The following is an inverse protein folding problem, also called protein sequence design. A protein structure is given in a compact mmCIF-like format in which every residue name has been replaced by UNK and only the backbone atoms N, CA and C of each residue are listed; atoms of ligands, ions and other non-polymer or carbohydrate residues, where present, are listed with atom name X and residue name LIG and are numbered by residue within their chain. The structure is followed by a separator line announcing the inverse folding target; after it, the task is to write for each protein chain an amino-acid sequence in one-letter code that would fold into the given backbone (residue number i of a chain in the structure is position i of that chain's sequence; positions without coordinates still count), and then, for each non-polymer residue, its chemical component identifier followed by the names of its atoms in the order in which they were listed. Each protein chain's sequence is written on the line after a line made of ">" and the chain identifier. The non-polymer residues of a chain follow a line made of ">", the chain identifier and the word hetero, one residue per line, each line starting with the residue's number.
data_IF_041659633833
#
_entry.id   IF_041659633833
#
_cell.length_a   1.000
_cell.length_b   1.000
_cell.length_c   1.000
_cell.angle_alpha   90.00
_cell.angle_beta   90.00
_cell.angle_gamma   90.00
#
_symmetry.space_group_name_H-M   'P 1'
#
loop_
_entity.id
_entity.type
_entity.pdbx_description
1 polymer ?
#
# COMPACT_ATOMS: atom_id res chain seq x y z
N UNK A 1 -5.40 -26.33 -24.28
CA UNK A 1 -4.76 -27.06 -22.59
C UNK A 1 -5.08 -25.89 -21.94
N UNK A 2 -5.75 -25.81 -20.65
CA UNK A 2 -6.09 -24.47 -19.90
C UNK A 2 -4.97 -23.82 -19.16
N UNK A 3 -4.68 -22.22 -19.63
CA UNK A 3 -4.19 -21.68 -19.34
C UNK A 3 -3.23 -21.59 -17.84
N UNK A 4 -4.07 -22.30 -17.09
CA UNK A 4 -3.55 -22.82 -15.76
C UNK A 4 -3.42 -24.08 -15.62
N UNK A 5 -2.47 -24.63 -16.15
CA UNK A 5 -2.05 -25.87 -15.94
C UNK A 5 0.01 -25.69 -15.27
N UNK A 6 -0.30 -24.24 -15.17
CA UNK A 6 1.14 -23.70 -14.33
C UNK A 6 0.95 -24.44 -12.88
N UNK A 7 2.31 -24.80 -12.28
CA UNK A 7 2.46 -25.44 -11.02
C UNK A 7 1.66 -24.09 -10.25
N UNK A 8 0.48 -24.30 -9.29
CA UNK A 8 0.24 -23.48 -7.79
C UNK A 8 0.46 -24.25 -6.68
N UNK A 9 1.28 -23.17 -5.65
CA UNK A 9 1.79 -24.04 -4.44
C UNK A 9 0.59 -25.14 -3.81
N UNK A 10 0.80 -25.85 -3.07
CA UNK A 10 -0.26 -26.43 -2.18
C UNK A 10 -0.39 -25.41 -0.79
N UNK A 11 -1.93 -25.98 -0.21
CA UNK A 11 -2.11 -24.78 1.18
C UNK A 11 -1.31 -24.91 2.08
N UNK A 12 -0.38 -24.08 2.48
CA UNK A 12 0.79 -24.24 3.18
C UNK A 12 -0.05 -24.32 4.75
N UNK A 13 0.64 -24.29 5.90
CA UNK A 13 0.59 -24.84 7.18
C UNK A 13 -0.56 -23.66 7.67
N UNK A 14 -0.32 -22.34 7.49
CA UNK A 14 -1.12 -21.12 8.29
C UNK A 14 -2.68 -21.13 7.12
N UNK A 15 -2.47 -21.31 6.08
CA UNK A 15 -4.11 -21.48 5.58
C UNK A 15 -4.88 -22.87 5.93
N UNK A 16 -4.15 -23.86 5.89
CA UNK A 16 -4.76 -25.03 6.73
C UNK A 16 -5.24 -24.76 7.84
N UNK A 17 -4.56 -24.38 8.71
CA UNK A 17 -5.26 -23.81 10.33
C UNK A 17 -6.37 -23.56 10.38
N UNK A 18 -6.02 -21.76 9.55
CA UNK A 18 -7.30 -20.87 9.36
C UNK A 18 -8.30 -22.09 8.62
N UNK A 19 -8.69 -22.36 7.16
CA UNK A 19 -9.75 -23.42 7.39
C UNK A 19 -10.37 -24.21 7.77
N UNK A 20 -9.40 -25.23 8.31
CA UNK A 20 -9.64 -25.98 9.21
C UNK A 20 -10.50 -25.33 10.57
N UNK A 21 -10.23 -24.33 11.07
CA UNK A 21 -10.97 -23.77 12.54
C UNK A 21 -12.03 -23.26 11.75
N UNK A 22 -12.00 -23.02 10.45
CA UNK A 22 -13.48 -22.25 9.72
C UNK A 22 -14.10 -23.61 9.49
N UNK A 23 -14.22 -24.13 9.07
CA UNK A 23 -14.99 -25.97 8.94
C UNK A 23 -15.21 -26.36 10.48
N UNK A 24 -14.72 -26.37 11.45
CA UNK A 24 -14.78 -27.03 12.55
C UNK A 24 -15.64 -25.62 13.23
N UNK A 25 -16.10 -24.25 13.01
CA UNK A 25 -16.53 -23.33 14.00
C UNK A 25 -18.42 -23.35 13.62
N UNK A 26 -18.56 -23.96 12.19
CA UNK A 26 -19.97 -24.03 11.43
C UNK A 26 -20.17 -22.75 10.73
N UNK A 27 -19.50 -21.84 10.40
CA UNK A 27 -19.88 -21.16 9.50
C UNK A 27 -20.01 -21.50 8.53
N UNK A 28 -20.68 -20.98 7.77
CA UNK A 28 -20.78 -21.21 6.17
C UNK A 28 -19.66 -20.73 5.36
N UNK A 29 -19.69 -21.58 4.30
CA UNK A 29 -18.59 -21.07 3.32
C UNK A 29 -18.90 -19.54 2.92
N UNK A 30 -17.96 -18.76 2.58
CA UNK A 30 -17.96 -17.50 2.17
C UNK A 30 -18.40 -17.59 0.48
N UNK A 31 -19.14 -16.74 0.14
CA UNK A 31 -20.14 -16.48 -1.00
C UNK A 31 -18.81 -16.51 -2.26
N UNK A 32 -18.86 -16.43 -3.46
CA UNK A 32 -18.03 -16.75 -3.91
C UNK A 32 -17.40 -14.96 -4.34
N UNK A 33 -18.33 -13.96 -4.29
CA UNK A 33 -17.67 -13.10 -4.18
C UNK A 33 -16.95 -11.96 -3.17
N UNK A 34 -17.01 -12.90 -2.51
CA UNK A 34 -15.73 -13.03 -1.42
C UNK A 34 -14.49 -13.88 -1.51
N UNK A 35 -14.48 -14.69 -1.93
CA UNK A 35 -13.42 -15.95 -2.59
C UNK A 35 -12.84 -15.30 -3.69
N UNK A 36 -13.30 -14.48 -4.66
CA UNK A 36 -12.51 -14.34 -5.95
C UNK A 36 -13.29 -12.94 -6.01
N UNK A 37 -12.56 -12.37 -7.18
CA UNK A 37 -12.73 -11.11 -7.92
C UNK A 37 -13.84 -10.83 -9.16
N UNK A 38 -14.74 -10.64 -8.62
CA UNK A 38 -15.50 -10.73 -9.53
C UNK A 38 -16.70 -9.50 -9.54
N UNK A 39 -15.85 -8.71 -11.10
CA UNK A 39 -16.55 -7.35 -11.44
C UNK A 39 -17.69 -7.53 -11.29
N UNK A 40 -18.44 -5.94 -10.71
CA UNK A 40 -19.83 -5.72 -10.81
C UNK A 40 -20.28 -6.74 -9.79
N UNK A 41 -19.84 -7.84 -9.23
CA UNK A 41 -20.30 -8.51 -8.09
C UNK A 41 -19.79 -9.07 -6.73
N UNK A 42 -18.20 -8.70 -6.42
CA UNK A 42 -17.44 -8.74 -5.54
C UNK A 42 -17.88 -7.25 -4.67
N UNK A 43 -18.22 -7.34 -3.21
CA UNK A 43 -18.59 -5.64 -2.84
C UNK A 43 -17.21 -4.26 -3.22
N UNK A 44 -17.92 -3.43 -3.93
CA UNK A 44 -16.63 -2.27 -4.39
C UNK A 44 -16.24 -2.59 -5.46
N UNK A 45 -16.82 -3.61 -5.89
CA UNK A 45 -15.81 -3.95 -7.35
C UNK A 45 -16.31 -2.84 -8.79
N UNK A 46 -17.39 -1.98 -8.41
CA UNK A 46 -17.45 -1.21 -9.60
C UNK A 46 -16.87 0.44 -9.13
N UNK A 47 -16.56 0.74 -10.74
CA UNK A 47 -16.04 2.20 -10.47
C UNK A 47 -16.69 3.50 -9.81
N UNK A 48 -18.11 3.18 -9.69
CA UNK A 48 -19.35 3.85 -9.20
C UNK A 48 -19.23 4.07 -7.77
N UNK A 49 -19.32 2.87 -7.67
CA UNK A 49 -19.17 2.43 -5.63
C UNK A 49 -17.76 2.72 -5.12
N UNK A 50 -16.86 2.48 -5.92
CA UNK A 50 -15.33 3.37 -5.46
C UNK A 50 -15.41 4.95 -5.41
N UNK A 51 -15.42 5.35 -6.48
CA UNK A 51 -16.08 6.57 -6.38
C UNK A 51 -16.68 6.93 -5.60
N UNK A 52 -17.79 6.68 -4.83
CA UNK A 52 -19.34 7.43 -3.89
C UNK A 52 -18.67 6.59 -2.98
N UNK A 53 -18.04 5.88 -2.47
CA UNK A 53 -17.14 5.75 -1.19
C UNK A 53 -16.05 6.55 -0.92
N UNK A 54 -15.21 6.91 -1.78
CA UNK A 54 -14.57 8.12 -1.39
C UNK A 54 -14.99 9.39 -1.73
N UNK A 55 -15.89 9.90 -2.35
CA UNK A 55 -16.65 10.90 -2.18
C UNK A 55 -16.87 11.06 -0.88
N UNK A 56 -18.06 9.77 -0.12
CA UNK A 56 -18.63 9.95 1.10
C UNK A 56 -17.81 9.74 2.27
N UNK A 57 -16.33 9.22 1.67
CA UNK A 57 -15.05 9.48 3.01
C UNK A 57 -15.06 10.94 2.96
N UNK A 58 -14.27 11.87 2.28
CA UNK A 58 -14.55 13.20 1.97
C UNK A 58 -15.12 13.79 2.77
N UNK A 59 -16.21 13.75 1.80
CA UNK A 59 -17.54 14.18 2.99
C UNK A 59 -17.52 14.19 4.48
N UNK A 60 -17.39 13.34 4.64
CA UNK A 60 -17.24 12.63 6.31
C UNK A 60 -16.20 13.43 7.04
N UNK A 61 -15.10 13.90 6.34
CA UNK A 61 -13.61 14.07 6.50
C UNK A 61 -14.35 15.49 6.69
N UNK A 62 -14.21 16.40 5.56
CA UNK A 62 -14.24 17.54 5.38
C UNK A 62 -15.93 18.36 6.98
N UNK A 63 -17.10 17.56 6.21
CA UNK A 63 -17.91 17.96 7.26
C UNK A 63 -17.94 17.73 8.57
N UNK A 64 -16.99 16.60 8.79
CA UNK A 64 -16.97 16.57 10.56
C UNK A 64 -16.01 17.74 10.83
N UNK A 65 -15.55 17.56 9.93
CA UNK A 65 -13.85 18.99 10.50
C UNK A 65 -14.94 20.01 10.88
N UNK A 66 -16.34 20.31 10.25
CA UNK A 66 -16.62 21.98 10.28
C UNK A 66 -17.56 21.77 11.65
N UNK A 67 -18.34 20.26 11.59
CA UNK A 67 -19.03 20.04 12.84
C UNK A 67 -18.16 20.28 13.99
N UNK A 68 -16.93 19.89 13.93
CA UNK A 68 -16.10 19.85 15.12
C UNK A 68 -15.65 20.95 15.84
N UNK A 69 -15.66 21.99 14.94
CA UNK A 69 -15.13 23.69 15.33
C UNK A 69 -15.96 23.82 16.71
N UNK A 70 -17.00 23.69 16.37
CA UNK A 70 -18.05 23.76 17.87
C UNK A 70 -18.14 22.89 19.02
N UNK A 71 -17.47 21.85 18.78
CA UNK A 71 -17.45 21.23 19.55
C UNK A 71 -16.22 20.73 20.45
N UNK A 72 -15.94 19.88 21.61
CA UNK A 72 -15.07 19.52 22.42
C UNK A 72 -14.08 18.28 21.84
N UNK A 73 -12.60 18.32 21.57
CA UNK A 73 -12.16 17.10 20.96
C UNK A 73 -12.90 15.86 22.07
N UNK A 74 -13.19 14.28 21.36
CA UNK A 74 -13.38 13.22 22.21
C UNK A 74 -12.02 12.42 22.54
N UNK A 75 -12.67 11.56 23.46
CA UNK A 75 -11.91 10.86 23.84
C UNK A 75 -12.24 9.20 23.75
N UNK A 76 -11.28 9.04 22.86
CA UNK A 76 -11.09 7.55 21.66
C UNK A 76 -10.55 6.82 22.20
N UNK A 77 -9.37 6.61 23.50
CA UNK A 77 -8.35 5.83 23.76
C UNK A 77 -8.95 4.76 23.39
N UNK A 78 -10.10 4.26 23.61
CA UNK A 78 -10.35 2.85 23.65
C UNK A 78 -10.44 1.98 22.77
N UNK A 79 -11.55 2.55 21.58
CA UNK A 79 -11.65 2.61 20.40
C UNK A 79 -10.67 2.49 19.22
N UNK A 80 -9.67 3.53 19.19
CA UNK A 80 -8.82 3.78 18.77
C UNK A 80 -7.51 2.93 19.26
N UNK A 81 -7.46 2.05 20.44
CA UNK A 81 -6.46 1.21 20.66
C UNK A 81 -7.05 0.09 19.97
N UNK A 82 -8.58 -0.62 20.07
CA UNK A 82 -8.69 -1.87 19.53
C UNK A 82 -8.56 -1.68 17.57
N UNK A 83 -9.35 -0.51 16.91
CA UNK A 83 -8.58 -0.24 15.86
C UNK A 83 -7.65 -0.34 15.91
N UNK A 84 -5.89 -0.14 15.73
CA UNK A 84 -4.93 -0.27 15.71
C UNK A 84 -4.46 -1.64 16.04
N UNK A 85 -4.85 -2.30 17.31
CA UNK A 85 -4.59 -3.51 17.18
C UNK A 85 -5.26 -4.35 16.21
N UNK A 86 -6.51 -4.51 15.53
CA UNK A 86 -7.12 -5.04 14.48
C UNK A 86 -6.16 -5.31 13.72
N UNK A 87 -6.03 -4.13 13.49
CA UNK A 87 -4.83 -3.26 12.08
C UNK A 87 -3.69 -3.94 11.57
N UNK A 88 -3.11 -4.12 13.12
CA UNK A 88 -1.68 -4.48 13.03
C UNK A 88 -2.04 -6.39 13.06
N UNK A 89 -2.89 -6.43 13.94
CA UNK A 89 -2.88 -8.42 13.03
C UNK A 89 -3.53 -8.45 12.35
N UNK A 90 -4.22 -8.36 11.49
CA UNK A 90 -5.30 -8.15 10.33
C UNK A 90 -4.33 -8.15 9.25
N UNK A 91 -2.94 -6.79 9.23
CA UNK A 91 -2.31 -6.92 8.38
C UNK A 91 -0.95 -8.33 8.21
N UNK A 92 -0.35 -7.99 9.40
CA UNK A 92 0.59 -9.44 10.02
C UNK A 92 -0.17 -10.73 9.69
N UNK A 93 -1.08 -11.06 9.46
CA UNK A 93 -1.89 -12.11 8.98
C UNK A 93 -1.75 -12.28 7.78
N UNK A 94 -2.68 -11.40 7.01
CA UNK A 94 -2.66 -11.18 5.36
C UNK A 94 -0.92 -10.96 5.17
N UNK A 95 -0.20 -10.45 5.51
CA UNK A 95 1.29 -10.77 5.11
C UNK A 95 2.15 -12.04 5.16
N UNK A 96 1.37 -12.71 6.27
CA UNK A 96 1.77 -13.83 6.70
C UNK A 96 1.14 -15.17 5.46
N UNK A 97 0.01 -14.90 5.27
CA UNK A 97 -0.53 -15.79 4.45
C UNK A 97 -0.22 -15.23 3.07
N UNK A 98 0.57 -14.33 2.58
CA UNK A 98 0.86 -13.83 1.32
C UNK A 98 2.33 -13.87 1.11
N UNK A 99 2.81 -14.45 2.02
CA UNK A 99 4.11 -15.33 2.29
C UNK A 99 4.58 -16.86 1.78
N UNK A 100 3.25 -17.10 2.56
CA UNK A 100 3.13 -18.61 2.50
C UNK A 100 2.78 -18.90 1.71
N UNK A 101 2.41 -17.95 0.77
CA UNK A 101 1.51 -18.17 -1.36
C UNK A 101 3.19 -17.85 -2.24
N UNK A 102 3.73 -16.70 -1.68
CA UNK A 102 4.41 -16.09 -2.75
C UNK A 102 6.03 -16.98 -2.60
N UNK A 103 6.27 -17.01 -1.71
CA UNK A 103 7.56 -17.91 -1.19
C UNK A 103 8.16 -19.16 -1.88
N UNK A 104 6.98 -20.18 -2.03
CA UNK A 104 7.74 -21.20 -2.76
C UNK A 104 7.23 -21.04 -4.56
N UNK A 105 6.83 -19.81 -4.76
CA UNK A 105 6.56 -19.55 -6.46
C UNK A 105 7.65 -19.07 -6.59
N UNK A 106 8.49 -18.07 -5.82
CA UNK A 106 9.64 -17.23 -5.69
C UNK A 106 10.63 -18.26 -5.63
N UNK A 107 10.52 -19.29 -4.69
CA UNK A 107 11.93 -20.17 -4.77
C UNK A 107 11.71 -21.61 -6.31
N UNK A 108 10.83 -21.68 -6.75
CA UNK A 108 10.72 -22.23 -7.64
C UNK A 108 11.23 -21.11 -9.13
N UNK A 109 10.46 -20.21 -9.20
CA UNK A 109 10.76 -20.10 -10.67
C UNK A 109 11.51 -18.64 -10.78
N UNK A 110 11.72 -18.07 -9.70
CA UNK A 110 13.31 -17.02 -9.43
C UNK A 110 12.22 -15.57 -9.73
N UNK A 111 12.61 -14.28 -9.07
CA UNK A 111 12.04 -13.18 -8.96
C UNK A 111 11.38 -12.47 -10.19
N UNK A 112 11.98 -12.69 -11.54
CA UNK A 112 11.10 -11.86 -12.63
C UNK A 112 10.31 -12.79 -13.01
N UNK A 113 10.06 -13.87 -12.94
CA UNK A 113 8.77 -15.10 -13.25
C UNK A 113 8.10 -14.60 -12.10
N UNK A 114 7.98 -14.15 -11.11
CA UNK A 114 7.12 -13.77 -9.91
C UNK A 114 6.49 -12.40 -10.17
N UNK A 115 7.26 -11.93 -10.14
CA UNK A 115 6.91 -10.35 -10.54
C UNK A 115 6.12 -10.21 -12.13
N UNK A 116 6.20 -11.01 -13.21
CA UNK A 116 6.01 -11.09 -14.51
C UNK A 116 5.31 -11.87 -15.46
N UNK A 117 4.64 -13.18 -14.68
CA UNK A 117 4.44 -14.21 -14.78
C UNK A 117 3.12 -13.50 -14.56
N UNK A 118 1.61 -14.01 -15.84
CA UNK A 118 0.25 -13.89 -15.18
C UNK A 118 -0.39 -15.14 -13.97
N UNK A 119 0.48 -16.40 -14.11
CA UNK A 119 0.31 -17.53 -13.53
C UNK A 119 1.08 -17.10 -11.52
N UNK A 120 1.76 -15.96 -11.77
CA UNK A 120 1.86 -15.48 -10.10
C UNK A 120 0.68 -15.13 -9.80
N UNK A 121 -0.41 -14.94 -10.25
CA UNK A 121 -1.64 -14.12 -9.74
C UNK A 121 -2.39 -15.19 -9.57
N UNK A 122 -2.15 -16.33 -8.84
CA UNK A 122 -2.73 -16.72 -7.97
C UNK A 122 -4.05 -16.68 -7.68
N UNK A 123 -5.85 -18.00 -7.50
CA UNK A 123 -6.55 -17.69 -7.11
C UNK A 123 -6.65 -17.50 -5.29
N UNK A 124 -5.41 -17.90 -4.68
CA UNK A 124 -5.55 -17.44 -3.29
C UNK A 124 -5.24 -16.23 -3.04
N UNK A 125 -3.91 -15.56 -3.84
CA UNK A 125 -3.64 -14.42 -3.75
C UNK A 125 -4.28 -13.35 -4.26
N UNK A 126 -5.19 -13.79 -5.20
CA UNK A 126 -6.21 -13.24 -5.79
C UNK A 126 -6.62 -12.56 -4.24
N UNK A 127 -7.77 -13.29 -3.62
CA UNK A 127 -8.17 -13.40 -2.22
C UNK A 127 -7.69 -12.28 -1.15
N UNK A 128 -6.13 -12.54 -0.66
CA UNK A 128 -5.16 -11.91 -0.48
C UNK A 128 -5.70 -10.39 -0.84
N UNK A 129 -5.14 -10.37 -2.62
CA UNK A 129 -5.19 -9.01 -2.83
C UNK A 129 -6.84 -7.93 -2.33
N UNK A 130 -7.85 -8.75 -2.56
CA UNK A 130 -9.17 -8.47 -2.25
C UNK A 130 -9.26 -7.97 -0.92
N UNK A 131 -8.83 -8.83 0.35
CA UNK A 131 -8.70 -8.58 1.66
C UNK A 131 -7.69 -7.52 1.74
N UNK A 132 -7.09 -7.08 1.30
CA UNK A 132 -5.96 -6.38 1.36
C UNK A 132 -6.91 -4.78 1.18
N UNK A 133 -7.70 -5.05 -0.34
CA UNK A 133 -8.44 -3.67 -0.36
C UNK A 133 -9.09 -3.71 0.48
N UNK A 134 -10.13 -3.98 1.17
CA UNK A 134 -11.17 -3.91 2.22
C UNK A 134 -10.63 -3.41 3.52
N UNK A 135 -9.41 -3.81 3.51
CA UNK A 135 -8.62 -3.62 4.85
C UNK A 135 -8.08 -2.20 4.59
N UNK A 136 -8.23 -1.13 2.89
CA UNK A 136 -8.06 0.29 2.98
C UNK A 136 -9.11 0.97 3.30
N UNK A 137 -10.04 0.21 2.90
CA UNK A 137 -11.65 0.79 3.33
C UNK A 137 -11.44 1.17 5.09
N UNK A 138 -10.98 -0.03 5.79
CA UNK A 138 -11.27 0.12 7.24
C UNK A 138 -10.41 0.64 7.82
N UNK A 139 -8.66 1.48 7.13
CA UNK A 139 -7.98 2.13 7.57
C UNK A 139 -8.33 3.83 7.16
N UNK A 140 -9.50 3.90 6.43
CA UNK A 140 -10.25 5.41 6.69
C UNK A 140 -10.73 5.59 7.65
N UNK A 141 -11.10 5.06 8.70
CA UNK A 141 -11.61 4.89 9.77
C UNK A 141 -10.48 5.55 10.73
N UNK A 142 -9.15 5.62 10.34
CA UNK A 142 -7.80 6.33 11.14
C UNK A 142 -8.32 8.06 11.13
N UNK A 143 -8.53 8.04 9.88
CA UNK A 143 -8.81 9.74 9.72
C UNK A 143 -10.23 10.36 10.21
N UNK A 144 -10.98 9.41 10.77
CA UNK A 144 -11.93 9.56 11.24
C UNK A 144 -11.88 10.11 12.26
N UNK A 145 -10.84 9.18 13.24
CA UNK A 145 -10.32 9.65 14.96
C UNK A 145 -9.43 10.46 14.69
N UNK A 146 -8.68 11.10 13.78
CA UNK A 146 -7.89 12.69 13.80
C UNK A 146 -8.82 13.52 14.09
N UNK A 147 -10.38 13.57 12.74
CA UNK A 147 -11.64 14.47 12.90
C UNK A 147 -12.03 14.74 14.35
N UNK A 148 -12.49 13.89 14.87
CA UNK A 148 -12.70 13.69 15.67
C UNK A 148 -11.99 13.89 17.47
N UNK A 149 -10.95 13.93 17.09
CA UNK A 149 -10.12 14.00 18.15
C UNK A 149 -9.56 15.56 18.43
N UNK A 150 -9.91 16.44 17.10
CA UNK A 150 -9.30 17.77 16.39
C UNK A 150 -7.68 17.70 16.80
N UNK A 151 -7.29 16.64 15.95
CA UNK A 151 -6.01 15.95 15.43
C UNK A 151 -5.87 16.79 14.22
N UNK A 152 -4.76 17.44 13.79
CA UNK A 152 -4.20 18.67 12.80
C UNK A 152 -4.30 17.33 11.41
N UNK A 153 -4.78 17.40 10.31
CA UNK A 153 -4.63 16.39 9.31
C UNK A 153 -4.12 16.98 8.32
N UNK A 154 -2.78 16.14 7.99
CA UNK A 154 -2.20 16.62 7.27
C UNK A 154 -2.73 16.30 5.73
N UNK A 155 -2.53 17.06 4.63
CA UNK A 155 -2.89 16.19 3.18
C UNK A 155 -2.25 14.95 2.70
N UNK A 156 -1.22 14.81 3.19
CA UNK A 156 -0.34 13.53 2.42
C UNK A 156 -1.73 12.46 3.24
N UNK A 157 -1.81 12.26 4.50
CA UNK A 157 -2.37 11.04 5.13
C UNK A 157 -3.82 11.10 4.05
N UNK A 158 -4.60 12.39 4.18
CA UNK A 158 -6.19 12.08 3.30
C UNK A 158 -6.07 12.14 2.25
N UNK A 159 -4.72 12.38 1.19
CA UNK A 159 -4.83 12.07 -0.04
C UNK A 159 -3.97 10.28 0.15
N UNK A 160 -3.14 10.08 0.30
CA UNK A 160 -2.91 8.86 0.55
C UNK A 160 -4.07 7.46 0.91
N UNK A 161 -4.82 7.58 2.24
CA UNK A 161 -5.35 6.97 2.18
C UNK A 161 -6.75 6.86 1.18
N UNK A 162 -7.38 7.59 0.31
CA UNK A 162 -7.80 7.88 -0.36
C UNK A 162 -7.56 7.33 -2.22
N UNK A 163 -6.38 7.25 -2.16
CA UNK A 163 -5.32 7.11 -3.37
C UNK A 163 -4.83 5.63 -3.08
N UNK A 164 -4.59 5.28 -2.17
CA UNK A 164 -4.31 4.27 -1.94
C UNK A 164 -5.58 2.81 -2.26
N UNK A 165 -6.69 3.23 -1.83
CA UNK A 165 -8.15 2.40 -2.08
C UNK A 165 -7.79 2.43 -3.03
N UNK A 166 -8.52 3.42 -4.21
CA UNK A 166 -8.55 3.61 -5.88
C UNK A 166 -7.36 2.90 -5.78
N UNK A 167 -5.85 2.80 -5.71
CA UNK A 167 -5.00 1.90 -6.49
C UNK A 167 -5.11 0.11 -6.12
N UNK A 168 -5.47 0.26 -5.21
CA UNK A 168 -5.87 -1.67 -5.07
C UNK A 168 -6.80 -1.81 -6.04
N UNK A 169 -8.10 -1.40 -6.22
CA UNK A 169 -9.16 -1.28 -7.12
C UNK A 169 -8.31 -1.51 -8.67
N UNK A 170 -7.86 -0.60 -8.98
CA UNK A 170 -7.24 -0.51 -10.55
C UNK A 170 -6.08 -1.41 -10.53
N UNK A 171 -5.66 -1.97 -9.47
CA UNK A 171 -4.70 -3.32 -9.51
C UNK A 171 -5.07 -4.76 -9.68
N UNK A 172 -6.41 -4.93 -8.79
CA UNK A 172 -6.94 -5.51 -9.04
C UNK A 172 -8.04 -6.45 -10.59
N UNK A 173 -8.41 -4.99 -10.76
CA UNK A 173 -8.87 -4.58 -12.30
C UNK A 173 -8.08 -4.59 -13.35
N UNK A 174 -6.51 -4.30 -13.29
CA UNK A 174 -5.08 -4.63 -14.23
C UNK A 174 -5.01 -6.22 -13.75
N UNK A 175 -5.39 -6.93 -12.97
CA UNK A 175 -4.23 -7.98 -13.06
C UNK A 175 -2.96 -8.05 -12.87
N UNK A 176 -2.47 -7.19 -12.44
CA UNK A 176 -1.10 -6.88 -12.28
C UNK A 176 -0.16 -7.95 -11.59
N UNK A 177 0.45 -8.23 -12.02
CA UNK A 177 1.32 -9.83 -11.11
C UNK A 177 2.42 -9.02 -10.14
N UNK A 178 3.14 -7.78 -10.42
CA UNK A 178 3.86 -7.26 -9.51
C UNK A 178 3.39 -6.58 -7.91
N UNK A 179 1.85 -6.85 -7.99
CA UNK A 179 1.32 -5.78 -6.87
C UNK A 179 1.67 -6.38 -5.51
N UNK A 180 1.78 -7.69 -5.78
CA UNK A 180 2.45 -8.39 -4.32
C UNK A 180 3.83 -7.77 -3.12
N UNK A 181 4.51 -7.28 -4.32
CA UNK A 181 5.59 -6.84 -3.70
C UNK A 181 5.42 -5.51 -3.26
N UNK A 182 4.23 -4.78 -3.50
CA UNK A 182 4.03 -3.33 -2.94
C UNK A 182 3.30 -3.65 -1.79
N UNK A 183 2.09 -4.67 -2.17
CA UNK A 183 1.19 -5.37 -0.97
C UNK A 183 1.86 -5.76 0.09
N UNK A 184 3.43 -6.40 0.00
CA UNK A 184 3.91 -6.89 1.23
C UNK A 184 4.64 -6.42 2.16
N UNK A 185 5.22 -5.36 1.32
CA UNK A 185 5.93 -3.97 1.94
C UNK A 185 5.18 -3.15 3.00
N UNK A 186 4.19 -2.83 2.03
CA UNK A 186 3.33 -1.91 2.47
C UNK A 186 2.58 -2.66 3.80
N UNK A 187 2.15 -3.93 3.86
CA UNK A 187 1.96 -4.93 5.10
C UNK A 187 2.57 -4.53 6.54
N UNK A 188 3.96 -5.18 6.03
CA UNK A 188 5.40 -4.86 6.61
C UNK A 188 5.34 -3.89 7.35
N UNK A 189 5.65 -2.72 6.71
CA UNK A 189 5.46 -1.37 7.22
C UNK A 189 4.00 -0.69 8.31
N UNK A 190 3.05 -1.53 7.63
CA UNK A 190 1.91 -1.24 8.25
C UNK A 190 1.72 -1.65 9.69
N UNK A 191 2.16 -3.03 9.96
CA UNK A 191 2.28 -3.88 11.41
C UNK A 191 2.83 -2.67 12.19
N UNK A 192 3.85 -2.38 11.56
CA UNK A 192 4.85 -1.93 12.68
C UNK A 192 4.29 -0.39 13.28
N UNK A 193 3.91 0.03 12.31
CA UNK A 193 3.36 1.54 12.35
C UNK A 193 2.03 1.48 13.52
N UNK A 194 1.13 0.12 12.87
CA UNK A 194 -0.42 0.59 13.49
C UNK A 194 0.10 -0.27 15.12
N UNK A 195 0.63 -0.90 15.22
CA UNK A 195 1.51 -1.60 16.50
C UNK A 195 2.01 -0.38 17.39
N UNK A 196 3.07 0.40 16.67
CA UNK A 196 3.53 1.71 17.61
C UNK A 196 2.21 2.85 17.97
N UNK A 197 1.46 3.12 17.06
CA UNK A 197 0.06 3.70 17.71
C UNK A 197 -0.63 2.79 18.73
N UNK A 198 -0.79 1.67 18.71
CA UNK A 198 -1.46 0.87 19.99
C UNK A 198 -0.87 1.19 20.99
N UNK A 199 0.41 1.08 21.21
CA UNK A 199 1.42 1.01 22.58
C UNK A 199 1.65 2.66 22.41
N UNK A 200 1.59 3.44 21.43
CA UNK A 200 1.63 4.87 22.48
C UNK A 200 0.54 5.64 22.60
N UNK A 201 -1.16 4.91 21.85
CA UNK A 201 -2.16 5.53 23.00
C UNK A 201 -2.53 5.74 24.00
N UNK A 202 -1.87 5.18 25.06
CA UNK A 202 -2.08 5.19 26.62
C UNK A 202 -0.53 6.40 27.07
N UNK A 203 -0.31 7.12 25.82
CA UNK A 203 0.68 8.04 26.17
C UNK A 203 2.28 7.80 26.25
N UNK A 204 2.79 6.55 26.02
CA UNK A 204 3.96 6.11 26.12
C UNK A 204 4.76 6.78 24.78
N UNK A 205 5.99 7.29 24.73
CA UNK A 205 7.08 8.10 23.84
C UNK A 205 7.47 7.05 24.22
N UNK A 206 7.96 6.63 22.49
CA UNK A 206 8.73 5.69 21.98
C UNK A 206 9.98 6.51 20.93
N UNK A 207 11.03 6.20 21.33
CA UNK A 207 12.43 6.93 20.92
C UNK A 207 12.49 6.48 19.01
N UNK A 208 11.95 5.42 18.93
CA UNK A 208 12.11 5.42 17.19
C UNK A 208 11.46 5.44 16.71
N UNK A 209 10.45 6.50 16.66
CA UNK A 209 9.45 7.27 15.90
C UNK A 209 9.91 7.34 14.54
N UNK A 210 11.22 8.01 14.82
CA UNK A 210 12.00 8.55 13.24
C UNK A 210 12.32 7.43 12.33
N UNK A 211 12.38 5.99 12.80
CA UNK A 211 12.54 4.81 11.88
C UNK A 211 11.57 4.37 11.42
N UNK A 212 10.20 4.72 11.90
CA UNK A 212 8.74 4.30 10.97
C UNK A 212 8.96 5.53 9.60
N UNK A 213 9.38 6.62 9.88
CA UNK A 213 9.09 7.42 8.59
C UNK A 213 10.29 6.98 7.47
N UNK A 214 11.55 6.50 8.39
CA UNK A 214 12.66 6.13 7.49
C UNK A 214 12.08 4.92 6.53
N UNK A 215 11.49 3.57 7.01
CA UNK A 215 11.05 2.59 6.33
C UNK A 215 9.75 2.90 5.51
N UNK A 216 8.99 3.72 5.91
CA UNK A 216 7.98 4.32 5.02
C UNK A 216 8.81 4.70 3.45
N UNK A 217 9.59 5.62 3.71
CA UNK A 217 10.26 6.14 2.71
C UNK A 217 11.37 5.18 1.61
N UNK A 218 11.53 4.21 2.67
CA UNK A 218 12.79 3.21 1.43
C UNK A 218 11.63 2.07 1.22
N UNK A 219 10.72 1.84 1.50
CA UNK A 219 9.47 1.03 0.95
C UNK A 219 9.05 1.38 -0.53
N UNK A 220 8.82 2.88 -0.42
CA UNK A 220 8.39 3.67 -1.46
C UNK A 220 9.40 3.39 -2.36
N UNK A 221 10.80 3.62 -2.16
CA UNK A 221 12.17 3.20 -3.53
C UNK A 221 11.81 2.44 -3.61
N UNK A 222 11.92 1.27 -2.75
CA UNK A 222 12.00 0.00 -3.55
C UNK A 222 10.86 -0.27 -4.42
N UNK A 223 9.61 -0.15 -3.89
CA UNK A 223 8.37 -0.29 -4.82
C UNK A 223 8.54 0.26 -6.03
N UNK A 224 9.15 2.15 -6.01
CA UNK A 224 9.30 2.41 -7.62
C UNK A 224 10.17 1.43 -8.27
N UNK A 225 11.33 1.54 -7.53
CA UNK A 225 11.84 0.59 -8.70
C UNK A 225 11.76 -0.85 -9.27
N UNK A 226 11.58 -1.69 -8.60
CA UNK A 226 10.14 -2.83 -9.33
C UNK A 226 9.52 -2.85 -10.22
N UNK A 227 8.49 -1.56 -9.60
CA UNK A 227 7.23 -1.24 -10.69
C UNK A 227 7.36 -0.45 -11.42
N UNK A 228 8.25 0.34 -11.70
CA UNK A 228 8.99 1.09 -13.03
C UNK A 228 9.66 0.25 -13.73
N UNK A 229 10.50 -0.78 -13.13
CA UNK A 229 11.31 -2.38 -13.84
C UNK A 229 10.44 -2.74 -14.75
N UNK A 230 9.17 -3.31 -13.72
CA UNK A 230 7.84 -4.25 -14.18
C UNK A 230 7.41 -3.96 -15.53
N UNK A 231 7.04 -2.42 -15.76
CA UNK A 231 6.27 -1.62 -16.80
C UNK A 231 7.16 -1.12 -18.01
N UNK A 232 8.73 -1.24 -17.45
CA UNK A 232 9.33 -0.81 -18.61
C UNK A 232 9.10 -2.00 -19.72
N UNK A 233 8.94 -3.82 -19.54
CA UNK A 233 9.25 -5.02 -19.91
C UNK A 233 7.63 -4.71 -20.27
N UNK A 234 6.79 -4.93 -19.70
CA UNK A 234 5.46 -4.58 -20.24
C UNK A 234 4.98 -3.97 -21.33
N UNK A 235 5.66 -2.65 -21.19
CA UNK A 235 5.28 -1.30 -22.39
C UNK A 235 6.15 -1.54 -23.55
N UNK A 236 7.48 -2.02 -23.52
CA UNK A 236 8.61 -2.51 -24.43
C UNK A 236 8.14 -3.72 -25.12
N UNK A 237 7.58 -4.81 -24.62
CA UNK A 237 6.71 -5.76 -25.34
C UNK A 237 5.57 -4.99 -26.05
N UNK A 238 4.70 -4.26 -25.74
CA UNK A 238 3.66 -3.64 -26.18
C UNK A 238 3.42 -2.85 -27.38
N UNK A 239 4.42 -2.01 -27.28
CA UNK A 239 5.07 -1.07 -28.36
C UNK A 239 5.65 -1.57 -29.63
N UNK A 240 6.90 -2.39 -29.38
CA UNK A 240 7.14 -4.19 -29.78
C UNK A 240 6.03 -4.62 -31.04
N UNK A 241 5.34 -5.31 -30.41
CA UNK A 241 4.68 -5.77 -31.01
C UNK A 241 3.50 -5.07 -32.00
N UNK A 242 2.68 -3.73 -31.53
CA UNK A 242 2.16 -2.84 -32.36
C UNK A 242 2.47 -2.25 -33.60
N UNK A 243 4.32 -2.61 -33.17
CA UNK A 243 4.89 -1.85 -34.66
C UNK A 243 5.54 -2.77 -35.79
N UNK A 244 5.49 -4.34 -35.61
CA UNK A 244 5.47 -5.36 -36.64
C UNK A 244 4.46 -6.12 -36.47
N UNK A 245 3.44 -6.75 -36.76
CA UNK A 245 2.69 -7.57 -36.74
C UNK A 245 2.65 -8.59 -37.26
N UNK A 246 3.54 -8.59 -37.97
CA UNK A 246 3.51 -9.74 -39.46
C UNK A 246 4.79 -10.92 -38.49
N UNK A 247 5.61 -10.37 -37.32
CA UNK A 247 6.33 -11.15 -37.36
C UNK A 247 6.12 -12.42 -36.21
N UNK A 248 6.54 -13.81 -36.40
CA UNK A 248 5.93 -14.88 -35.37
C UNK A 248 6.78 -14.89 -34.16
N UNK A 249 7.34 -13.76 -33.42
CA UNK A 249 7.78 -13.85 -32.25
C UNK A 249 7.85 -11.94 -32.39
N UNK A 250 7.64 -11.86 -30.69
CA UNK A 250 7.68 -10.61 -30.09
C UNK A 250 8.97 -9.60 -30.65
N UNK A 251 8.56 -8.60 -31.18
CA UNK A 251 9.71 -8.07 -31.63
C UNK A 251 10.01 -7.28 -30.20
N UNK A 252 10.43 -6.78 -29.23
CA UNK A 252 10.95 -6.06 -28.17
C UNK A 252 11.83 -5.08 -28.92
N UNK A 253 11.19 -3.36 -29.50
CA UNK A 253 12.20 -2.53 -29.80
C UNK A 253 13.38 -1.84 -28.73
N UNK A 254 14.16 -3.08 -28.24
CA UNK A 254 15.21 -2.85 -27.20
C UNK A 254 16.10 -3.61 -27.97
N UNK A 255 17.38 -2.87 -27.97
CA UNK A 255 18.75 -3.36 -28.30
C UNK A 255 18.99 -4.26 -27.34
N UNK A 256 18.47 -4.31 -26.42
CA UNK A 256 18.85 -5.37 -25.14
C UNK A 256 17.94 -6.70 -24.88
N UNK A 257 17.58 -6.86 -26.08
CA UNK A 257 17.13 -8.79 -26.58
C UNK A 257 18.08 -9.27 -27.15
N UNK A 258 18.66 -8.52 -28.43
CA UNK A 258 19.60 -8.90 -29.30
C UNK A 258 21.35 -8.59 -28.57
N UNK A 259 21.55 -7.86 -27.49
CA UNK A 259 22.46 -8.00 -26.52
C UNK A 259 22.61 -9.14 -25.74
N UNK A 260 21.27 -9.18 -25.08
CA UNK A 260 21.08 -9.89 -23.82
C UNK A 260 21.07 -11.56 -24.29
N UNK A 261 20.11 -11.83 -25.18
CA UNK A 261 20.54 -13.32 -26.12
C UNK A 261 22.39 -13.56 -26.76
N UNK A 262 23.44 -12.64 -26.68
CA UNK A 262 24.60 -12.54 -27.78
C UNK A 262 25.43 -12.62 -26.45
N UNK A 263 25.45 -11.33 -25.64
CA UNK A 263 26.22 -11.72 -23.98
C UNK A 263 26.18 -12.08 -23.51
N UNK A 264 24.77 -12.52 -22.77
CA UNK A 264 24.69 -12.60 -21.35
C UNK A 264 23.72 -14.38 -21.59
N UNK A 265 24.23 -14.95 -20.30
CA UNK A 265 23.42 -16.32 -20.28
C UNK A 265 21.82 -16.16 -19.64
N UNK A 266 20.84 -14.54 -20.10
CA UNK A 266 20.17 -14.42 -19.56
C UNK A 266 18.69 -14.77 -20.74
N UNK A 267 17.53 -15.50 -20.72
CA UNK A 267 17.14 -15.91 -21.65
C UNK A 267 16.01 -14.58 -21.98
N UNK A 268 15.85 -14.94 -23.25
CA UNK A 268 15.14 -13.52 -23.88
C UNK A 268 13.53 -12.83 -23.22
N UNK A 269 13.52 -12.05 -22.79
CA UNK A 269 13.14 -11.43 -21.95
C UNK A 269 11.62 -11.55 -21.99
N UNK A 270 10.37 -12.08 -21.34
CA UNK A 270 9.00 -11.84 -21.37
C UNK A 270 8.23 -11.01 -21.74
N UNK A 271 6.85 -10.62 -21.70
CA UNK A 271 5.96 -10.25 -21.43
C UNK A 271 6.05 -9.52 -19.99
N UNK A 272 5.94 -8.73 -18.68
CA UNK A 272 4.91 -8.46 -17.68
C UNK A 272 3.61 -8.63 -17.87
N UNK A 273 2.90 -9.53 -17.01
CA UNK A 273 1.55 -9.03 -16.64
C UNK A 273 0.67 -7.98 -16.03
N UNK A 274 -0.47 -7.24 -16.81
CA UNK A 274 -1.15 -6.22 -16.32
C UNK A 274 -1.60 -5.26 -17.16
N UNK A 275 -2.64 -4.51 -16.97
CA UNK A 275 -3.12 -3.59 -17.61
C UNK A 275 -2.26 -2.26 -17.58
N UNK A 276 -2.12 -1.69 -18.95
CA UNK A 276 -1.13 -0.63 -19.06
C UNK A 276 -2.04 0.54 -18.23
N UNK A 277 -3.17 1.08 -17.94
CA UNK A 277 -3.81 1.54 -17.24
C UNK A 277 -3.31 1.57 -15.56
N UNK A 278 -3.97 0.73 -15.61
CA UNK A 278 -2.71 0.21 -14.10
C UNK A 278 -1.22 0.34 -13.41
N UNK A 279 -0.67 0.02 -14.73
CA UNK A 279 0.88 0.40 -14.65
C UNK A 279 1.25 1.52 -14.62
N UNK A 280 0.58 2.29 -15.27
CA UNK A 280 0.77 3.45 -15.31
C UNK A 280 0.14 4.54 -14.19
N UNK A 281 -1.11 4.02 -13.79
CA UNK A 281 -1.49 4.90 -12.69
C UNK A 281 -0.89 4.14 -11.02
N UNK A 282 -0.24 3.23 -11.01
CA UNK A 282 0.46 2.61 -10.22
C UNK A 282 1.89 3.68 -10.15
N UNK A 283 2.73 3.75 -11.40
CA UNK A 283 3.97 4.30 -11.23
C UNK A 283 3.80 5.98 -10.90
N UNK A 284 2.37 6.80 -11.56
CA UNK A 284 2.16 8.16 -11.41
C UNK A 284 2.30 8.31 -9.70
N UNK A 285 1.23 7.35 -8.85
CA UNK A 285 1.25 7.83 -7.56
C UNK A 285 1.98 7.12 -6.33
N UNK A 286 2.94 5.92 -6.95
CA UNK A 286 3.76 5.97 -5.97
C UNK A 286 5.17 7.01 -5.79
N UNK A 287 5.29 7.72 -7.25
CA UNK A 287 6.11 8.60 -7.72
C UNK A 287 5.49 9.61 -6.74
N UNK A 288 4.22 9.95 -6.60
CA UNK A 288 3.80 10.83 -6.05
C UNK A 288 3.49 10.99 -4.47
N UNK A 289 3.27 10.02 -4.17
CA UNK A 289 3.54 9.35 -2.64
C UNK A 289 5.43 9.59 -1.80
N UNK A 290 6.37 9.25 -2.67
CA UNK A 290 7.50 9.21 -2.72
C UNK A 290 7.82 10.40 -2.19
N UNK A 291 7.78 11.51 -2.84
CA UNK A 291 7.85 13.23 -3.26
C UNK A 291 7.22 13.46 -1.97
N UNK A 292 6.06 13.07 -1.73
CA UNK A 292 5.34 13.69 -0.37
C UNK A 292 5.45 13.21 1.10
N UNK A 293 5.87 12.02 1.27
CA UNK A 293 6.98 11.43 2.21
C UNK A 293 8.28 12.08 2.56
N UNK A 294 9.02 12.46 1.35
CA UNK A 294 10.49 12.89 1.35
C UNK A 294 10.00 14.50 2.00
N UNK A 295 9.06 15.22 1.42
CA UNK A 295 8.96 16.69 1.81
C UNK A 295 8.24 16.92 3.22
N UNK A 296 7.33 15.68 3.82
CA UNK A 296 6.93 15.59 5.12
C UNK A 296 7.99 15.38 5.99
N UNK A 297 9.21 14.37 5.68
CA UNK A 297 10.22 13.97 6.41
C UNK A 297 11.50 15.25 6.42
N UNK A 298 11.60 15.97 5.53
CA UNK A 298 12.20 17.06 5.47
C UNK A 298 11.49 18.38 6.24
N UNK A 299 9.70 18.46 6.30
CA UNK A 299 9.39 19.09 6.95
C UNK A 299 9.02 19.30 8.35
N UNK A 300 9.56 17.81 9.01
CA UNK A 300 9.59 17.31 10.30
C UNK A 300 10.39 17.68 11.24
N UNK A 301 12.00 16.34 10.30
CA UNK A 301 13.23 16.08 11.15
C UNK A 301 14.31 16.83 10.39
N UNK A 302 14.17 17.87 9.19
CA UNK A 302 15.49 18.53 9.08
C UNK A 302 15.30 19.77 9.41
N UNK A 303 14.03 20.63 9.52
CA UNK A 303 13.79 21.75 9.93
C UNK A 303 13.63 22.10 11.15
N UNK A 304 13.57 20.96 12.08
CA UNK A 304 13.84 21.03 13.14
C UNK A 304 15.17 21.30 13.93
N UNK A 305 15.85 20.74 13.58
CA UNK A 305 17.55 20.50 13.30
C UNK A 305 17.82 22.74 13.51
N UNK A 306 17.68 23.09 12.43
CA UNK A 306 18.19 24.44 12.44
C UNK A 306 18.17 25.11 13.51
N UNK A 307 16.93 25.28 14.09
CA UNK A 307 16.49 25.72 15.29
C UNK A 307 17.42 26.19 16.68
N UNK A 308 18.56 24.41 16.88
CA UNK A 308 18.97 24.72 17.75
C UNK A 308 20.60 25.11 18.00
N UNK A 309 20.80 25.66 16.77
CA UNK A 309 22.21 26.22 16.71
C UNK A 309 21.78 28.02 16.40
N UNK A 310 21.87 28.57 17.28
CA UNK A 310 21.32 30.06 17.36
C UNK A 310 20.74 30.82 18.47
N UNK A 311 22.24 30.34 19.67
CA UNK A 311 21.85 31.72 20.34
C UNK A 311 23.04 31.70 21.17
N UNK A 312 24.07 32.32 21.07
CA UNK A 312 24.77 32.62 22.30
C UNK A 312 24.64 34.40 22.27
N UNK A 313 24.01 34.74 23.48
CA UNK A 313 24.65 36.05 23.64
C UNK A 313 24.10 37.54 23.55
N UNK A 314 23.00 38.20 24.39
CA UNK A 314 23.49 39.55 24.55
C UNK A 314 22.01 39.68 25.79
N UNK A 315 22.41 40.61 26.73
CA UNK A 315 21.67 40.82 27.83
C UNK A 315 20.29 42.32 27.75
N UNK A 316 19.42 41.88 28.31
CA UNK A 316 18.56 43.22 27.69
C UNK A 316 17.08 43.18 28.02
N UNK A 317 16.38 43.31 29.41
CA UNK A 317 14.99 43.73 30.12
C UNK A 317 14.09 43.33 29.56
N UNK A 318 12.69 42.70 29.95
CA UNK A 318 11.30 42.97 30.11
C UNK A 318 10.40 43.46 28.90
N UNK A 319 9.50 42.47 28.35
CA UNK A 319 8.31 42.24 27.97
C UNK A 319 7.47 41.18 27.16
N UNK A 320 6.56 41.02 27.66
CA UNK A 320 5.03 40.22 26.97
C UNK A 320 6.00 38.50 26.62
N UNK A 321 5.47 38.11 27.07
CA UNK A 321 5.40 36.49 26.62
C UNK A 321 3.82 35.96 25.95
N UNK A 322 4.13 35.82 24.61
CA UNK A 322 2.82 35.39 24.04
C UNK A 322 3.51 34.76 22.72
N UNK A 323 4.57 33.56 23.27
CA UNK A 323 5.02 32.46 22.10
C UNK A 323 4.66 31.05 22.32
N UNK A 324 2.91 30.65 22.09
CA UNK A 324 2.80 29.05 21.65
C UNK A 324 2.77 28.98 20.21
N UNK A 325 3.97 29.30 19.60
CA UNK A 325 4.19 28.61 18.28
C UNK A 325 4.51 26.93 18.63
N UNK A 326 3.50 26.43 18.70
CA UNK A 326 3.51 24.77 18.97
C UNK A 326 3.59 24.24 17.11
N UNK A 327 4.69 24.08 17.27
CA UNK A 327 4.71 22.73 16.11
C UNK A 327 4.23 21.64 16.41
N UNK A 328 3.04 22.19 15.77
CA UNK A 328 1.83 20.61 15.81
C UNK A 328 2.73 19.72 15.27
N UNK A 329 3.12 19.02 16.01
CA UNK A 329 3.82 17.84 15.34
C UNK A 329 2.34 16.94 14.71
N UNK A 330 2.15 17.10 13.66
CA UNK A 330 1.08 16.42 12.78
C UNK A 330 1.20 14.97 13.13
N UNK A 331 0.57 14.39 13.28
CA UNK A 331 0.23 12.99 13.62
C UNK A 331 -0.29 12.33 12.35
N UNK A 332 1.25 12.18 11.72
CA UNK A 332 1.61 11.28 10.40
C UNK A 332 1.50 10.26 11.08
N UNK A 333 0.24 9.06 10.44
CA UNK A 333 0.26 8.05 10.13
C UNK A 333 1.59 8.07 8.99
#
# INVERSE_FOLDING_TARGET
>A
MSPFSAWTPGPGPLYTLITSLWDASGIPKAPLELKTWVPGHSPLSTQKEVVAAIGTYLLVIFGGREIMKSRQPFKLTGPFRFHNIYLTLGSGLLLALMLEEIVPIFLKHGFFWTICNPSAFTPRLVTYYMINYYIKYVELIDTVFLVLKKKPLAFLHVFHHAATAILCFTQLEGETSVQWVVITLNLLVHVIMYYYYYATAGGAKIWWKKYLTSMQITQFIIDLFIVYFASTFLFSHRFGHNQYPHLPFPVSPSTYNHFATKYTPFPAVGDCAGSEGAALFGCGLLTSYLFLFIAFYRATYKKGAAKGKGKADVRGSAKSKNKRGTVVVTEVE
#
